data_IF_008043196634
#
_entry.id   IF_008043196634
#
_cell.length_a   1.000
_cell.length_b   1.000
_cell.length_c   1.000
_cell.angle_alpha   90.00
_cell.angle_beta   90.00
_cell.angle_gamma   90.00
#
_symmetry.space_group_name_H-M   'P 1'
#
loop_
_entity.id
_entity.type
_entity.pdbx_description
1 polymer ?
#
# COMPACT_ATOMS: atom_id res chain seq x y z
N UNK A 1 -12.47 -8.95 30.32
CA UNK A 1 -11.81 -9.23 29.23
C UNK A 1 -11.52 -7.91 28.35
N UNK A 2 -10.29 -7.89 27.75
CA UNK A 2 -9.77 -6.18 27.51
C UNK A 2 -9.63 -6.60 25.74
N UNK A 3 -10.92 -6.44 25.10
CA UNK A 3 -10.99 -6.41 23.51
C UNK A 3 -9.64 -5.44 22.48
N UNK A 4 -9.32 -4.90 23.25
CA UNK A 4 -8.00 -3.87 23.04
C UNK A 4 -6.71 -4.77 22.54
N UNK A 5 -6.83 -5.93 23.31
CA UNK A 5 -5.29 -6.79 23.60
C UNK A 5 -5.70 -7.64 22.31
N UNK A 6 -5.64 -7.47 20.77
CA UNK A 6 -5.89 -8.46 19.71
C UNK A 6 -3.94 -9.05 19.98
N UNK A 7 -4.08 -10.43 19.98
CA UNK A 7 -2.71 -11.45 19.49
C UNK A 7 -3.03 -12.09 18.41
N UNK A 8 -2.41 -12.04 17.35
CA UNK A 8 -2.26 -12.92 16.62
C UNK A 8 -1.29 -13.94 16.84
N UNK A 9 -1.85 -15.27 16.19
CA UNK A 9 -0.87 -16.29 16.88
C UNK A 9 0.00 -16.36 15.58
N UNK A 10 -0.42 -16.91 14.76
CA UNK A 10 0.40 -16.90 13.65
C UNK A 10 1.75 -15.73 12.93
N UNK A 11 2.80 -15.98 13.82
CA UNK A 11 3.91 -15.64 13.09
C UNK A 11 4.39 -16.51 12.31
N UNK A 12 4.63 -16.10 11.53
CA UNK A 12 5.89 -17.21 10.25
C UNK A 12 7.24 -17.60 10.65
N UNK A 13 7.09 -19.14 11.27
CA UNK A 13 7.87 -19.51 11.70
C UNK A 13 9.24 -19.83 10.74
N UNK A 14 9.88 -18.57 10.55
CA UNK A 14 11.20 -19.17 9.96
C UNK A 14 11.72 -20.57 10.49
N UNK A 15 11.72 -21.51 8.99
CA UNK A 15 12.48 -22.82 9.46
C UNK A 15 13.91 -23.03 9.40
N UNK A 16 14.59 -21.20 9.36
CA UNK A 16 16.00 -20.96 9.47
C UNK A 16 15.82 -19.38 9.82
N UNK A 17 15.86 -18.70 11.33
CA UNK A 17 15.66 -17.75 11.80
C UNK A 17 17.25 -17.15 11.18
N UNK A 18 18.16 -17.44 11.10
CA UNK A 18 19.42 -16.84 10.48
C UNK A 18 19.63 -16.38 9.29
N UNK A 19 18.44 -17.26 8.06
CA UNK A 19 18.28 -16.77 6.73
C UNK A 19 17.21 -15.60 6.73
N UNK A 20 16.02 -15.58 7.62
CA UNK A 20 15.26 -14.67 7.57
C UNK A 20 15.55 -13.63 8.50
N UNK A 21 16.45 -13.31 9.34
CA UNK A 21 17.18 -12.97 9.29
C UNK A 21 17.77 -11.65 8.23
N UNK A 22 18.36 -12.30 7.78
CA UNK A 22 19.35 -11.95 6.30
C UNK A 22 18.35 -11.33 5.40
N UNK A 23 17.23 -11.64 4.94
CA UNK A 23 16.61 -11.03 4.41
C UNK A 23 15.89 -9.86 4.90
N UNK A 24 15.56 -10.04 5.90
CA UNK A 24 15.37 -8.56 6.33
C UNK A 24 16.78 -7.46 6.83
N UNK A 25 17.91 -7.59 6.50
CA UNK A 25 18.68 -7.24 6.52
C UNK A 25 18.89 -6.53 4.77
N UNK A 26 18.60 -7.24 4.03
CA UNK A 26 18.73 -6.62 2.82
C UNK A 26 18.04 -5.83 2.12
N UNK A 27 16.59 -6.40 2.86
CA UNK A 27 15.31 -4.86 2.51
C UNK A 27 15.54 -3.65 2.87
N UNK A 28 15.82 -4.11 4.40
CA UNK A 28 15.99 -2.44 5.13
C UNK A 28 17.41 -2.05 4.61
N UNK A 29 18.32 -2.61 4.15
CA UNK A 29 19.45 -1.85 3.63
C UNK A 29 18.90 -1.14 2.08
N UNK A 30 18.29 -1.95 1.40
CA UNK A 30 18.04 -1.55 0.28
C UNK A 30 17.08 -0.20 0.39
N UNK A 31 15.89 -0.44 1.70
CA UNK A 31 15.37 1.24 2.07
C UNK A 31 16.42 2.35 2.59
N UNK A 32 17.44 1.56 3.21
CA UNK A 32 18.10 2.94 3.18
C UNK A 32 19.09 3.51 2.49
N UNK A 33 19.56 2.92 1.32
CA UNK A 33 20.32 2.99 0.09
C UNK A 33 19.47 4.07 -0.65
N UNK A 34 18.12 4.06 -0.22
CA UNK A 34 16.82 4.35 -1.61
C UNK A 34 17.32 5.61 -2.28
N UNK A 35 18.19 6.95 -1.66
CA UNK A 35 18.00 7.75 -2.07
C UNK A 35 19.10 7.81 -3.01
N UNK A 36 20.52 7.03 -1.87
CA UNK A 36 21.40 7.35 -3.30
C UNK A 36 21.68 6.96 -4.30
N UNK A 37 20.45 5.32 -4.42
CA UNK A 37 20.10 4.41 -5.90
C UNK A 37 19.60 5.64 -6.64
N UNK A 38 18.05 6.75 -6.14
CA UNK A 38 17.57 7.34 -7.15
C UNK A 38 18.41 8.63 -7.36
N UNK A 39 19.51 9.00 -7.06
CA UNK A 39 20.34 9.79 -7.46
C UNK A 39 20.93 9.38 -8.71
N UNK A 40 21.30 8.41 -8.24
CA UNK A 40 22.19 7.49 -9.45
C UNK A 40 21.30 7.16 -10.40
N UNK A 41 20.11 7.21 -10.32
CA UNK A 41 18.88 6.74 -11.42
C UNK A 41 18.57 5.30 -11.51
N UNK A 42 18.22 4.69 -10.06
CA UNK A 42 17.87 3.50 -9.34
C UNK A 42 17.02 3.69 -8.60
N UNK A 43 15.76 3.51 -9.15
CA UNK A 43 14.10 3.39 -8.46
C UNK A 43 14.03 2.24 -7.81
N UNK A 44 13.45 2.36 -6.27
CA UNK A 44 13.59 1.58 -5.34
C UNK A 44 11.70 2.11 -5.00
N UNK A 45 11.45 0.86 -5.61
CA UNK A 45 9.62 0.87 -5.38
C UNK A 45 9.01 -0.21 -4.57
N UNK A 46 8.14 0.28 -3.66
CA UNK A 46 7.47 -0.98 -2.60
C UNK A 46 6.21 -0.64 -3.20
N UNK A 47 5.67 -1.90 -3.40
CA UNK A 47 4.30 -2.38 -3.94
C UNK A 47 3.26 -2.82 -3.21
N UNK A 48 2.52 -2.62 -2.85
CA UNK A 48 1.19 -3.26 -1.64
C UNK A 48 -0.22 -2.73 -2.75
N UNK A 49 -1.23 -3.97 -2.17
CA UNK A 49 -2.16 -4.03 -2.45
C UNK A 49 -2.95 -3.84 -1.51
N UNK A 50 -4.35 -3.16 -1.80
CA UNK A 50 -5.52 -3.06 -0.87
C UNK A 50 -6.84 -3.25 -1.80
N UNK A 51 -7.31 -5.12 -1.65
CA UNK A 51 -8.09 -5.12 -1.81
C UNK A 51 -9.28 -4.89 -1.14
N UNK A 52 -11.01 -4.98 -1.25
CA UNK A 52 -11.57 -4.92 -0.54
C UNK A 52 -12.67 -3.49 -0.03
N UNK A 53 -12.01 -2.19 -0.74
CA UNK A 53 -11.77 -0.51 -0.23
C UNK A 53 -13.29 -0.78 -0.41
N UNK A 54 -14.12 -0.94 0.36
CA UNK A 54 -15.18 -0.33 0.71
C UNK A 54 -15.52 0.83 0.00
N UNK A 55 -16.75 1.08 -1.26
CA UNK A 55 -17.15 2.17 -1.60
C UNK A 55 -18.12 2.93 -1.34
N UNK A 56 -18.10 3.69 -0.20
CA UNK A 56 -19.33 4.11 0.93
C UNK A 56 -19.58 5.19 0.26
N UNK A 57 -21.00 5.85 0.57
CA UNK A 57 -21.35 7.09 0.42
C UNK A 57 -22.28 7.85 1.45
N UNK A 58 -22.01 8.58 1.82
CA UNK A 58 -23.00 8.72 3.51
C UNK A 58 -24.38 9.36 2.60
N UNK A 59 -25.66 8.93 3.00
CA UNK A 59 -26.95 8.94 2.69
C UNK A 59 -27.46 10.42 2.60
N UNK A 60 -26.42 11.30 3.79
CA UNK A 60 -26.60 12.60 4.48
C UNK A 60 -25.63 13.04 4.60
N UNK A 61 -25.56 14.19 4.48
CA UNK A 61 -24.59 15.16 4.97
C UNK A 61 -23.96 15.18 6.64
N UNK A 62 -23.34 15.21 7.07
CA UNK A 62 -22.46 15.29 8.65
C UNK A 62 -22.61 16.60 9.12
N UNK A 63 -23.80 17.01 10.09
CA UNK A 63 -23.89 18.13 10.91
C UNK A 63 -22.75 18.65 11.19
N UNK A 64 -22.28 19.92 11.00
CA UNK A 64 -20.97 20.93 11.49
C UNK A 64 -21.44 20.89 12.77
N UNK A 65 -20.30 21.06 13.68
CA UNK A 65 -19.66 21.50 14.79
C UNK A 65 -20.43 23.04 15.36
N UNK A 66 -21.24 23.07 16.16
CA UNK A 66 -21.77 24.34 16.64
C UNK A 66 -21.72 24.74 18.48
N UNK A 67 -21.75 25.91 18.61
CA UNK A 67 -21.62 26.00 19.80
C UNK A 67 -22.37 25.42 20.97
N UNK A 68 -22.22 24.50 21.66
CA UNK A 68 -22.41 23.68 22.89
C UNK A 68 -23.04 22.32 21.73
N UNK A 69 -22.86 21.79 21.18
CA UNK A 69 -22.66 20.64 19.93
C UNK A 69 -21.69 20.37 19.35
N UNK A 70 -21.38 18.79 19.36
CA UNK A 70 -20.42 17.91 18.82
C UNK A 70 -20.81 18.13 17.25
N UNK A 71 -19.93 17.54 16.40
CA UNK A 71 -19.98 17.24 15.14
C UNK A 71 -20.99 15.84 15.22
N UNK A 72 -21.68 15.36 14.23
CA UNK A 72 -22.65 14.40 14.13
C UNK A 72 -22.23 14.00 13.02
N UNK A 73 -21.69 12.50 12.60
CA UNK A 73 -21.75 11.93 11.81
C UNK A 73 -22.85 11.10 11.32
N UNK A 74 -22.90 11.08 9.84
CA UNK A 74 -24.01 10.32 9.84
C UNK A 74 -23.57 9.08 9.24
N UNK A 75 -24.51 7.76 10.01
CA UNK A 75 -24.40 6.84 10.33
C UNK A 75 -24.92 5.67 9.50
N UNK A 76 -26.04 6.26 8.59
CA UNK A 76 -26.23 5.31 7.30
C UNK A 76 -25.51 5.43 6.05
N UNK A 77 -25.41 4.82 5.24
CA UNK A 77 -24.49 4.56 4.49
C UNK A 77 -24.81 3.30 3.21
N UNK A 78 -24.49 4.19 1.65
CA UNK A 78 -24.96 3.51 0.55
C UNK A 78 -23.62 2.64 0.32
N UNK A 79 -23.76 1.41 0.15
CA UNK A 79 -22.71 0.95 -0.32
C UNK A 79 -22.76 0.87 -1.98
N UNK A 80 -21.61 0.76 -2.44
CA UNK A 80 -22.01 0.95 -4.14
C UNK A 80 -20.83 -0.72 -4.90
N UNK A 81 -20.15 -1.42 -3.65
CA UNK A 81 -19.59 -2.21 -3.86
C UNK A 81 -18.10 -2.44 -3.14
N UNK A 82 -16.99 -2.79 -3.53
CA UNK A 82 -15.38 -2.56 -3.32
C UNK A 82 -14.34 -2.62 -4.31
N UNK A 83 -13.73 -1.96 -4.10
CA UNK A 83 -12.54 -1.42 -5.25
C UNK A 83 -11.05 -2.15 -4.86
N UNK A 84 -10.51 -2.78 -5.39
CA UNK A 84 -8.72 -3.11 -4.94
C UNK A 84 -7.97 -1.97 -5.74
N UNK A 85 -7.03 -1.42 -4.89
CA UNK A 85 -5.89 -0.26 -4.84
C UNK A 85 -4.97 -1.65 -5.25
N UNK A 86 -4.14 -1.20 -6.26
CA UNK A 86 -2.63 -1.70 -6.39
C UNK A 86 -1.86 -0.32 -6.31
N UNK A 87 -0.67 0.12 -5.65
CA UNK A 87 0.41 1.15 -5.30
C UNK A 87 1.56 1.09 -5.49
N UNK A 88 2.29 2.08 -6.20
CA UNK A 88 3.92 1.78 -5.74
C UNK A 88 4.21 2.74 -5.10
N UNK A 89 4.91 2.81 -4.38
CA UNK A 89 5.60 3.48 -3.07
C UNK A 89 7.27 3.95 -3.98
N UNK A 90 7.34 5.36 -4.32
CA UNK A 90 8.80 5.06 -4.47
C UNK A 90 9.44 5.78 -3.45
N UNK A 91 10.42 4.92 -2.36
CA UNK A 91 11.03 5.07 -1.17
C UNK A 91 11.83 5.85 -1.01
N UNK A 92 12.55 6.43 -2.21
CA UNK A 92 12.95 7.99 -1.68
C UNK A 92 12.39 9.04 -2.24
N UNK A 93 11.42 9.63 -3.27
CA UNK A 93 10.77 10.83 -3.44
C UNK A 93 9.21 10.49 -2.28
N UNK A 94 9.03 9.64 -1.54
CA UNK A 94 7.55 9.31 -0.67
C UNK A 94 5.97 9.72 -1.84
N UNK A 95 6.60 9.44 -3.11
CA UNK A 95 5.41 9.22 -4.12
C UNK A 95 4.84 8.04 -4.34
N UNK A 96 3.54 7.89 -4.86
CA UNK A 96 2.78 7.58 -5.32
C UNK A 96 2.97 7.36 -6.86
N UNK A 97 3.77 5.89 -7.08
CA UNK A 97 3.57 5.74 -8.92
C UNK A 97 2.58 4.83 -9.74
N UNK A 98 1.79 5.46 -10.61
CA UNK A 98 0.77 5.06 -11.44
C UNK A 98 0.01 3.82 -10.24
N UNK A 99 -0.74 4.59 -9.84
CA UNK A 99 -1.68 3.71 -8.97
C UNK A 99 -2.66 3.03 -10.12
N UNK A 100 -3.25 1.82 -9.41
CA UNK A 100 -4.43 1.27 -10.55
C UNK A 100 -5.25 0.63 -9.37
N UNK A 101 -6.61 1.27 -9.45
CA UNK A 101 -7.66 1.10 -9.29
C UNK A 101 -8.61 -0.09 -9.67
N UNK A 102 -9.61 -0.44 -9.88
CA UNK A 102 -9.91 -1.99 -10.43
C UNK A 102 -10.97 -2.49 -9.24
N UNK A 103 -12.31 -3.34 -9.87
CA UNK A 103 -13.45 -3.68 -9.16
C UNK A 103 -12.10 -5.20 -8.39
N UNK A 104 -11.35 -5.74 -9.33
CA UNK A 104 -10.84 -7.13 -8.98
C UNK A 104 -9.51 -6.98 -8.61
N UNK A 105 -8.62 -8.30 -7.92
CA UNK A 105 -7.58 -8.41 -7.83
C UNK A 105 -7.34 -9.71 -8.30
N UNK A 106 -6.60 -9.94 -9.51
CA UNK A 106 -6.05 -10.98 -10.32
C UNK A 106 -4.80 -11.16 -11.08
N UNK A 107 -3.92 -11.57 -10.94
CA UNK A 107 -2.55 -11.69 -11.81
C UNK A 107 -2.79 -11.07 -12.64
N UNK A 108 -3.60 -10.83 -13.66
CA UNK A 108 -3.28 -9.98 -15.16
C UNK A 108 -3.63 -8.96 -14.23
N UNK A 109 -4.36 -8.41 -13.37
CA UNK A 109 -4.36 -6.73 -12.98
C UNK A 109 -2.79 -6.22 -12.88
N UNK A 110 -2.28 -7.44 -11.71
CA UNK A 110 -1.37 -6.74 -11.31
C UNK A 110 -0.21 -6.93 -11.93
N UNK A 111 0.02 -8.17 -13.47
CA UNK A 111 0.93 -7.66 -14.60
C UNK A 111 0.70 -6.40 -15.50
N UNK A 112 -0.60 -6.16 -15.86
CA UNK A 112 -1.10 -4.70 -16.46
C UNK A 112 -0.61 -3.25 -15.82
N UNK A 113 -0.69 -3.78 -13.93
CA UNK A 113 0.00 -2.72 -13.08
C UNK A 113 1.48 -2.34 -13.15
N UNK A 114 2.08 -3.69 -13.28
CA UNK A 114 3.64 -3.70 -13.48
C UNK A 114 3.89 -2.99 -14.48
N UNK A 115 3.63 -3.38 -15.73
CA UNK A 115 3.75 -2.92 -16.97
C UNK A 115 3.36 -1.36 -17.17
N UNK A 116 2.01 -1.24 -17.05
CA UNK A 116 2.41 0.43 -16.50
C UNK A 116 3.01 0.99 -16.10
N UNK A 117 3.69 0.56 -14.67
CA UNK A 117 4.24 1.32 -13.86
C UNK A 117 5.89 0.89 -14.96
N UNK A 118 6.45 0.39 -14.81
CA UNK A 118 7.57 -0.02 -16.14
C UNK A 118 7.40 1.42 -17.17
N UNK A 119 6.44 1.34 -18.04
CA UNK A 119 6.26 2.31 -18.93
C UNK A 119 6.19 3.79 -18.40
N UNK A 120 6.06 4.31 -17.36
CA UNK A 120 6.75 5.32 -17.06
C UNK A 120 7.93 6.22 -17.02
N UNK A 121 8.89 5.20 -17.38
CA UNK A 121 9.80 5.55 -16.91
C UNK A 121 10.79 5.33 -18.24
N UNK A 122 11.08 5.95 -19.39
CA UNK A 122 11.54 5.78 -20.59
C UNK A 122 12.81 5.53 -21.03
N UNK A 123 13.58 6.07 -19.68
CA UNK A 123 15.13 6.04 -19.68
C UNK A 123 15.37 4.33 -19.38
N UNK A 124 14.84 3.50 -19.01
CA UNK A 124 15.32 2.14 -18.19
C UNK A 124 15.73 2.37 -17.33
N UNK A 125 15.80 3.07 -16.28
CA UNK A 125 16.57 3.19 -15.29
C UNK A 125 16.12 2.36 -14.01
N UNK A 126 16.84 1.26 -13.45
CA UNK A 126 16.55 -0.08 -13.32
C UNK A 126 15.61 0.03 -11.97
N UNK A 127 14.69 -0.98 -12.02
CA UNK A 127 13.63 -0.81 -10.93
C UNK A 127 13.88 -2.16 -9.76
N UNK A 128 14.14 -1.65 -8.90
CA UNK A 128 14.27 -2.50 -7.82
C UNK A 128 13.02 -3.02 -6.88
N UNK A 129 12.41 -4.28 -6.43
CA UNK A 129 11.45 -4.70 -6.27
C UNK A 129 11.48 -5.58 -5.20
N UNK A 130 11.76 -4.73 -3.73
CA UNK A 130 12.40 -5.80 -2.26
C UNK A 130 10.93 -6.46 -2.65
N UNK A 131 11.07 -8.01 -2.71
CA UNK A 131 9.95 -8.85 -2.45
C UNK A 131 10.01 -9.44 -0.91
N UNK A 132 9.32 -9.57 -0.37
CA UNK A 132 8.42 -9.71 0.80
C UNK A 132 8.44 -11.24 0.74
#
# INVERSE_FOLDING_TARGET
MKPHRTKYWLNHKAEDEATFRQEVRDVCKLYHQAQELHESGVHVISVDEKTGIQALERIHPDHPMSKGKLELHEFEYKRHGTQTLIANFEVATGKILCPTLGDTRTENDFVAHIQATVATDPRQNGYLLPTN
#
